data_IF_586664985725
#
_entry.id   IF_586664985725
#
_cell.length_a   1.000
_cell.length_b   1.000
_cell.length_c   1.000
_cell.angle_alpha   90.00
_cell.angle_beta   90.00
_cell.angle_gamma   90.00
#
_symmetry.space_group_name_H-M   'P 1'
#
loop_
_entity.id
_entity.type
_entity.pdbx_description
1 polymer ?
#
# COMPACT_ATOMS: atom_id res chain seq x y z
N UNK A 1 2.68 9.37 -7.93
CA UNK A 1 1.86 8.10 -7.28
C UNK A 1 3.37 7.19 -7.61
N UNK A 2 3.18 6.29 -6.83
CA UNK A 2 4.35 5.16 -6.97
C UNK A 2 4.00 3.76 -7.00
N UNK A 3 4.58 2.62 -6.99
CA UNK A 3 4.55 1.41 -6.78
C UNK A 3 5.76 0.83 -5.88
N UNK A 4 5.51 0.20 -4.63
CA UNK A 4 6.51 -0.66 -3.74
C UNK A 4 6.87 -1.80 -4.34
N UNK A 5 8.16 -2.34 -4.64
CA UNK A 5 8.20 -3.73 -5.42
C UNK A 5 9.63 -3.47 -4.35
N UNK A 6 9.28 -5.14 -4.07
CA UNK A 6 10.42 -5.87 -3.31
C UNK A 6 11.49 -6.31 -4.44
N UNK A 7 12.86 -6.00 -4.05
CA UNK A 7 13.83 -6.05 -4.51
C UNK A 7 13.65 -8.09 -4.84
N UNK A 8 13.88 -8.14 -4.38
CA UNK A 8 14.35 -9.97 -3.95
C UNK A 8 13.03 -10.98 -4.71
N UNK A 9 11.91 -10.67 -4.68
CA UNK A 9 10.93 -11.51 -5.88
C UNK A 9 10.49 -10.59 -6.63
N UNK A 10 10.74 -9.27 -7.14
CA UNK A 10 10.10 -8.41 -8.43
C UNK A 10 8.98 -8.25 -7.84
N UNK A 11 8.15 -9.01 -7.15
CA UNK A 11 6.37 -8.62 -6.47
C UNK A 11 6.68 -7.15 -5.54
N UNK A 12 4.71 -6.47 -5.75
CA UNK A 12 4.57 -5.34 -5.43
C UNK A 12 3.71 -5.69 -4.21
N UNK A 13 4.28 -4.02 -3.13
CA UNK A 13 2.93 -4.32 -2.13
C UNK A 13 1.57 -3.93 -2.74
N UNK A 14 0.91 -4.57 -2.24
CA UNK A 14 -0.53 -4.79 -2.73
C UNK A 14 -1.69 -4.89 -1.58
N UNK A 15 -3.24 -4.32 -1.70
CA UNK A 15 -4.32 -4.55 -0.90
C UNK A 15 -4.66 -6.54 -1.29
N UNK A 16 -4.94 -7.16 -0.67
CA UNK A 16 -5.51 -8.24 -0.37
C UNK A 16 -6.60 -8.40 -1.34
N UNK A 17 -7.26 -9.06 -2.56
CA UNK A 17 -8.27 -9.26 -3.22
C UNK A 17 -8.70 -7.53 -3.75
N UNK A 18 -8.00 -6.72 -3.35
CA UNK A 18 -8.60 -4.90 -3.59
C UNK A 18 -8.96 -5.01 -2.25
N UNK A 19 -9.11 -5.34 -1.45
CA UNK A 19 -9.86 -4.77 0.05
C UNK A 19 -9.72 -3.35 0.54
N UNK A 20 -11.16 -2.53 0.56
CA UNK A 20 -11.13 -1.38 1.05
C UNK A 20 -11.77 -1.02 2.68
N UNK A 21 -12.04 -2.02 3.17
CA UNK A 21 -12.22 -2.05 4.98
C UNK A 21 -10.71 -1.88 5.41
N UNK A 22 -11.30 -1.25 6.54
CA UNK A 22 -9.98 -1.56 7.70
C UNK A 22 -9.77 -2.88 8.27
N UNK A 23 -8.18 -2.99 8.18
CA UNK A 23 -7.59 -4.36 8.36
C UNK A 23 -7.92 -5.00 7.00
N UNK A 24 -8.14 -4.76 6.01
CA UNK A 24 -7.55 -5.31 4.73
C UNK A 24 -6.11 -5.82 4.67
N UNK A 25 -5.84 -6.92 4.84
CA UNK A 25 -4.43 -6.85 4.68
C UNK A 25 -3.59 -7.15 3.24
N UNK A 26 -2.36 -6.24 3.69
CA UNK A 26 -1.26 -6.33 2.45
C UNK A 26 -0.64 -7.85 2.54
N UNK A 27 -0.04 -7.57 0.92
CA UNK A 27 0.57 -8.41 0.40
C UNK A 27 1.66 -8.14 -0.60
N UNK A 28 2.53 -9.50 -0.96
CA UNK A 28 3.37 -9.39 -1.74
C UNK A 28 2.95 -10.38 -3.21
N UNK A 29 2.17 -9.18 -4.13
CA UNK A 29 1.71 -9.72 -5.40
C UNK A 29 2.53 -9.72 -6.93
N UNK A 30 2.08 -9.90 -7.72
CA UNK A 30 2.98 -9.91 -9.08
C UNK A 30 2.09 -8.90 -9.70
N UNK A 31 3.05 -8.16 -10.15
CA UNK A 31 2.31 -6.99 -10.95
C UNK A 31 1.41 -6.77 -11.70
N UNK A 32 0.15 -6.71 -11.43
CA UNK A 32 -0.82 -6.25 -12.45
C UNK A 32 -1.41 -5.70 -13.21
N UNK A 33 -0.86 -4.56 -12.89
CA UNK A 33 -0.99 -3.01 -13.54
C UNK A 33 -2.38 -2.60 -12.48
N UNK A 34 -2.64 -3.16 -11.20
CA UNK A 34 -4.23 -2.81 -10.71
C UNK A 34 -3.70 -1.23 -9.96
N UNK A 35 -4.84 -0.50 -9.70
CA UNK A 35 -4.64 0.45 -8.57
C UNK A 35 -4.50 0.29 -6.96
N UNK A 36 -5.07 -0.88 -6.84
CA UNK A 36 -4.34 -1.56 -5.59
C UNK A 36 -2.89 -1.81 -5.18
N UNK A 37 -2.19 -1.51 -6.11
CA UNK A 37 -0.73 -1.60 -5.99
C UNK A 37 -0.48 -0.18 -6.22
N UNK A 38 -0.64 1.13 -6.16
CA UNK A 38 -0.91 2.46 -6.29
C UNK A 38 -0.43 2.92 -4.77
N UNK A 39 0.67 3.49 -4.37
CA UNK A 39 0.48 4.16 -2.95
C UNK A 39 0.82 5.93 -3.35
N UNK A 40 0.31 6.67 -2.50
CA UNK A 40 0.80 8.11 -2.36
C UNK A 40 1.58 7.78 -1.36
N UNK A 41 2.58 8.68 -1.47
CA UNK A 41 3.91 8.76 -0.28
C UNK A 41 3.40 10.52 -0.01
N UNK A 42 2.87 10.98 1.37
CA UNK A 42 2.47 11.81 1.96
C UNK A 42 3.58 12.70 3.29
N UNK A 43 4.16 13.18 2.74
CA UNK A 43 5.51 13.68 3.99
C UNK A 43 4.11 14.66 5.13
N UNK A 44 4.98 14.65 6.12
CA UNK A 44 4.29 15.28 7.36
C UNK A 44 4.58 16.24 8.08
N UNK A 45 4.07 17.32 8.78
CA UNK A 45 5.45 18.02 9.20
C UNK A 45 6.08 17.37 9.87
N UNK A 46 5.71 16.23 10.73
CA UNK A 46 6.61 15.50 11.83
C UNK A 46 8.08 14.96 11.21
N UNK A 47 7.82 15.10 9.32
CA UNK A 47 9.40 14.61 9.13
C UNK A 47 9.51 12.97 8.66
N UNK A 48 7.79 12.50 9.14
CA UNK A 48 7.53 11.36 9.11
C UNK A 48 6.76 11.04 7.43
N UNK A 49 6.26 9.54 6.60
CA UNK A 49 5.65 9.51 5.77
C UNK A 49 4.45 9.01 5.69
N UNK A 50 2.93 9.14 5.46
CA UNK A 50 2.26 8.16 5.21
C UNK A 50 1.94 7.38 3.86
N UNK A 51 2.24 5.86 3.61
CA UNK A 51 2.04 5.49 2.37
C UNK A 51 -0.04 5.35 2.26
N UNK A 52 -0.61 5.91 1.46
CA UNK A 52 -1.81 6.12 1.39
C UNK A 52 -2.09 5.55 -0.23
N UNK A 53 -2.89 4.36 -0.10
CA UNK A 53 -3.75 3.97 -0.77
C UNK A 53 -4.21 4.68 -2.05
N UNK A 54 -4.32 4.56 -3.05
CA UNK A 54 -4.87 4.93 -4.51
C UNK A 54 -6.23 4.58 -4.86
N UNK A 55 -6.38 3.17 -4.60
CA UNK A 55 -7.58 2.43 -4.50
C UNK A 55 -8.49 2.57 -3.57
N UNK A 56 -8.62 2.10 -1.79
CA UNK A 56 -9.02 2.61 -0.59
C UNK A 56 -8.64 4.05 -0.48
N UNK A 57 -9.72 4.37 -0.82
CA UNK A 57 -9.63 6.34 -0.93
C UNK A 57 -9.72 6.27 0.84
N UNK A 58 -8.60 7.32 1.27
CA UNK A 58 -8.02 7.55 2.59
C UNK A 58 -7.45 6.64 3.35
N UNK A 59 -7.26 5.72 3.05
CA UNK A 59 -6.69 4.22 4.00
C UNK A 59 -5.30 4.18 3.49
N UNK A 60 -4.33 4.08 4.88
CA UNK A 60 -3.05 4.15 5.03
C UNK A 60 -2.62 2.88 5.14
N UNK A 61 -1.66 2.42 5.26
CA UNK A 61 -0.58 1.35 5.41
C UNK A 61 -0.25 1.54 7.04
N UNK A 62 -0.66 0.49 8.09
CA UNK A 62 -0.74 0.62 9.35
C UNK A 62 0.19 -0.72 9.85
N UNK A 63 0.32 -1.05 10.95
CA UNK A 63 0.87 -2.12 11.12
C UNK A 63 -0.04 -2.42 12.48
N UNK A 64 -0.40 -3.51 12.95
CA UNK A 64 -1.33 -4.41 13.70
C UNK A 64 -0.54 -4.13 14.80
N UNK A 65 -1.34 -3.27 16.13
CA UNK A 65 -1.13 -3.27 17.60
C UNK A 65 -1.70 -4.34 17.94
N UNK A 66 -0.55 -4.97 18.81
CA UNK A 66 -0.90 -5.93 19.91
C UNK A 66 -1.19 -5.53 21.51
#
# INVERSE_FOLDING_TARGET
MYRIRNRASGKLLDLTMTGTANGTWLHLWEDVGGTSQMWKVEHTPEGTVRLRSSWAGGKCVDTVRY
#
